data_IF_983175042867
#
_entry.id   IF_983175042867
#
_cell.length_a   1.000
_cell.length_b   1.000
_cell.length_c   1.000
_cell.angle_alpha   90.00
_cell.angle_beta   90.00
_cell.angle_gamma   90.00
#
_symmetry.space_group_name_H-M   'P 1'
#
loop_
_entity.id
_entity.type
_entity.pdbx_description
1 polymer ?
#
# COMPACT_ATOMS: atom_id res chain seq x y z
N UNK A 1 1.99 -6.97 3.81
CA UNK A 1 3.08 -7.87 2.93
C UNK A 1 4.16 -8.64 3.63
N UNK A 2 3.43 -9.81 3.97
CA UNK A 2 3.96 -10.38 4.91
C UNK A 2 3.33 -10.49 6.48
N UNK A 3 1.97 -10.39 6.04
CA UNK A 3 1.00 -10.33 6.76
C UNK A 3 0.59 -12.03 7.89
N UNK A 4 0.16 -11.57 9.32
CA UNK A 4 -0.18 -12.52 10.33
C UNK A 4 0.93 -13.22 11.19
N UNK A 5 2.26 -12.10 11.22
CA UNK A 5 3.83 -12.22 11.98
C UNK A 5 4.00 -10.86 11.74
N UNK A 6 4.19 -10.29 13.62
CA UNK A 6 4.60 -9.21 13.99
C UNK A 6 5.29 -8.20 13.51
N UNK A 7 6.19 -8.98 12.75
CA UNK A 7 7.70 -8.12 11.92
C UNK A 7 7.06 -7.98 10.72
N UNK A 8 6.14 -9.08 10.15
CA UNK A 8 5.76 -9.33 8.56
C UNK A 8 7.39 -9.96 7.59
N UNK A 9 7.98 -10.80 8.15
CA UNK A 9 9.23 -10.77 7.90
C UNK A 9 9.57 -11.70 6.76
N UNK A 10 8.39 -12.49 6.25
CA UNK A 10 7.98 -12.93 4.99
C UNK A 10 7.51 -11.87 3.95
N UNK A 11 7.53 -10.98 3.63
CA UNK A 11 7.07 -9.18 2.62
C UNK A 11 8.46 -8.33 2.79
N UNK A 12 7.38 -7.14 2.45
CA UNK A 12 8.16 -6.40 2.25
C UNK A 12 7.61 -5.20 3.73
N UNK A 13 7.03 -5.16 4.29
CA UNK A 13 5.90 -4.23 5.58
C UNK A 13 6.97 -4.26 6.91
N UNK A 14 7.01 -3.17 7.12
CA UNK A 14 7.88 -2.93 8.84
C UNK A 14 7.54 -3.46 9.79
N UNK A 15 6.59 -3.99 9.86
CA UNK A 15 5.69 -4.95 11.08
C UNK A 15 4.69 -3.67 12.20
N UNK A 16 4.52 -2.48 11.49
CA UNK A 16 3.16 -1.46 11.92
C UNK A 16 2.46 -0.37 10.91
N UNK A 17 1.56 -0.29 11.49
CA UNK A 17 0.57 -0.02 10.62
C UNK A 17 0.94 0.91 9.35
N UNK A 18 1.91 2.35 10.56
CA UNK A 18 2.47 3.45 9.54
C UNK A 18 3.59 3.00 7.87
N UNK A 19 3.86 1.50 7.93
CA UNK A 19 5.02 0.82 7.03
C UNK A 19 3.93 -0.36 6.43
N UNK A 20 2.84 -0.47 6.51
CA UNK A 20 2.04 -1.25 5.99
C UNK A 20 0.86 -0.99 5.32
N UNK A 21 1.53 -0.15 4.52
CA UNK A 21 0.01 0.39 3.18
C UNK A 21 -0.05 0.83 2.25
N UNK A 22 -0.83 0.39 1.01
CA UNK A 22 -0.22 0.69 0.04
C UNK A 22 -1.09 1.59 -0.64
N UNK A 23 -0.80 2.01 -1.74
CA UNK A 23 -1.77 3.39 -2.85
C UNK A 23 -1.57 2.55 -4.30
N UNK A 24 -2.78 1.99 -4.62
CA UNK A 24 -3.15 1.95 -6.03
C UNK A 24 -3.12 3.09 -6.89
N UNK A 25 -2.52 3.53 -8.01
CA UNK A 25 -2.40 4.47 -8.99
C UNK A 25 -3.33 4.07 -10.26
N UNK A 26 -3.40 4.63 -10.83
CA UNK A 26 -4.90 4.11 -12.26
C UNK A 26 -4.72 5.89 -12.73
N UNK A 27 -4.63 5.05 -14.59
CA UNK A 27 -5.02 6.38 -15.42
C UNK A 27 -6.92 6.82 -15.12
N UNK A 28 -6.56 8.31 -15.04
CA UNK A 28 -7.63 9.09 -14.52
C UNK A 28 -9.24 8.50 -15.19
N UNK A 29 -10.14 8.23 -14.00
CA UNK A 29 -11.67 8.41 -14.45
C UNK A 29 -12.09 9.91 -14.11
N UNK A 30 -11.85 10.75 -13.84
CA UNK A 30 -12.06 12.06 -13.47
C UNK A 30 -11.93 13.46 -14.09
N UNK A 31 -12.70 14.20 -14.61
CA UNK A 31 -12.02 15.18 -15.60
C UNK A 31 -11.57 16.03 -15.07
N UNK A 32 -11.18 16.49 -13.66
CA UNK A 32 -10.67 17.59 -13.01
C UNK A 32 -9.23 17.26 -12.17
N UNK A 33 -8.80 15.81 -12.45
CA UNK A 33 -7.54 15.09 -11.56
C UNK A 33 -7.35 14.36 -12.98
N UNK A 34 -6.08 14.18 -12.58
CA UNK A 34 -4.49 13.77 -13.55
C UNK A 34 -4.66 12.32 -13.86
N UNK A 35 -4.71 11.42 -12.14
CA UNK A 35 -4.45 10.37 -11.67
C UNK A 35 -5.39 9.85 -10.79
N UNK A 36 -5.97 8.96 -10.61
CA UNK A 36 -6.82 8.13 -9.93
C UNK A 36 -6.05 7.61 -9.05
#
# INVERSE_FOLDING_TARGET
MGSEHELEIDGIDGGCPQTSKVAIINPLLHPDADID
#
